data_IF_620554227831
#
_entry.id   IF_620554227831
#
_cell.length_a   1.000
_cell.length_b   1.000
_cell.length_c   1.000
_cell.angle_alpha   90.00
_cell.angle_beta   90.00
_cell.angle_gamma   90.00
#
_symmetry.space_group_name_H-M   'P 1'
#
loop_
_entity.id
_entity.type
_entity.pdbx_description
1 polymer ?
#
# COMPACT_ATOMS: atom_id res chain seq x y z
N UNK A 1 -18.03 19.30 -7.11
CA UNK A 1 -17.21 18.56 -7.15
C UNK A 1 -16.95 17.43 -5.66
N UNK A 2 -17.19 16.04 -6.01
CA UNK A 2 -17.71 15.09 -5.31
C UNK A 2 -16.83 15.34 -4.22
N UNK A 3 -17.30 15.32 -2.99
CA UNK A 3 -16.37 15.36 -1.76
C UNK A 3 -15.38 13.89 -1.24
N UNK A 4 -16.41 12.95 -1.84
CA UNK A 4 -15.82 11.78 -2.08
C UNK A 4 -14.54 11.55 -2.62
N UNK A 5 -13.89 11.78 -4.19
CA UNK A 5 -13.24 11.84 -4.65
C UNK A 5 -11.71 12.94 -4.04
N UNK A 6 -12.59 14.00 -2.98
CA UNK A 6 -10.92 15.02 -2.55
C UNK A 6 -10.71 13.58 -1.65
N UNK A 7 -11.29 12.88 -0.53
CA UNK A 7 -11.30 12.46 0.53
C UNK A 7 -10.12 11.36 -0.20
N UNK A 8 -10.79 10.47 -1.55
CA UNK A 8 -9.47 10.04 -2.22
C UNK A 8 -8.54 10.59 -2.51
N UNK A 9 -8.32 11.21 -2.99
CA UNK A 9 -6.96 12.06 -3.69
C UNK A 9 -6.18 12.13 -2.52
N UNK A 10 -6.65 12.35 -1.27
CA UNK A 10 -5.69 12.77 0.05
C UNK A 10 -5.32 11.25 0.68
N UNK A 11 -5.69 10.18 0.58
CA UNK A 11 -5.68 9.23 0.76
C UNK A 11 -4.68 8.48 0.37
N UNK A 12 -4.74 8.50 -1.16
CA UNK A 12 -3.81 8.18 -1.98
C UNK A 12 -2.36 8.42 -1.54
N UNK A 13 -2.53 10.17 -1.46
CA UNK A 13 -1.17 11.06 -0.95
C UNK A 13 -0.82 10.63 -0.21
N UNK A 14 -1.66 10.22 0.79
CA UNK A 14 -1.18 9.55 2.28
C UNK A 14 0.03 8.64 1.89
N UNK A 15 -1.00 7.75 0.66
CA UNK A 15 0.15 6.11 0.31
C UNK A 15 1.31 6.19 -0.11
N UNK A 16 1.61 7.37 -0.67
CA UNK A 16 2.94 7.37 -1.84
C UNK A 16 4.05 6.95 -1.29
N UNK A 17 4.47 7.62 -0.16
CA UNK A 17 5.46 7.83 0.87
C UNK A 17 6.10 6.35 0.94
N UNK A 18 4.46 5.70 1.58
CA UNK A 18 4.92 4.48 2.25
C UNK A 18 4.69 3.09 1.75
N UNK A 19 4.15 3.39 0.58
CA UNK A 19 4.55 2.51 -0.72
C UNK A 19 5.51 2.78 -1.33
N UNK A 20 6.45 3.98 -1.15
CA UNK A 20 7.25 3.68 -2.25
C UNK A 20 8.37 3.04 -1.56
N UNK A 21 8.77 3.53 -0.18
CA UNK A 21 9.71 2.69 0.93
C UNK A 21 9.04 1.32 0.95
N UNK A 22 8.15 0.74 0.51
CA UNK A 22 7.63 -0.72 0.95
C UNK A 22 8.09 -1.34 -0.19
N UNK A 23 8.09 -0.89 -1.63
CA UNK A 23 8.82 -1.54 -2.76
C UNK A 23 10.08 -1.21 -2.78
N UNK A 24 11.28 -0.44 -2.23
CA UNK A 24 12.32 -0.38 -1.86
C UNK A 24 12.85 -1.37 -1.56
N UNK A 25 12.67 -1.79 -0.01
CA UNK A 25 12.52 -2.51 0.59
C UNK A 25 12.54 -4.20 0.12
N UNK A 26 11.54 -4.45 -0.68
CA UNK A 26 11.24 -5.60 -1.48
C UNK A 26 12.44 -5.60 -2.70
N UNK A 27 12.84 -4.29 -3.22
CA UNK A 27 13.84 -4.72 -4.65
C UNK A 27 15.09 -5.04 -3.43
N UNK A 28 15.74 -4.18 -2.59
CA UNK A 28 16.93 -4.52 -2.15
C UNK A 28 16.44 -5.82 -1.31
N UNK A 29 15.55 -6.58 -1.01
CA UNK A 29 15.40 -8.10 -0.49
C UNK A 29 15.92 -9.11 -1.89
N UNK A 30 14.91 -8.92 -3.41
CA UNK A 30 14.93 -9.58 -3.96
C UNK A 30 16.78 -9.06 -5.11
N UNK A 31 17.00 -8.13 -4.62
CA UNK A 31 18.90 -7.62 -5.04
C UNK A 31 19.83 -9.11 -3.97
N UNK A 32 19.18 -9.14 -2.92
CA UNK A 32 19.96 -9.85 -2.18
C UNK A 32 20.06 -11.23 -2.39
N UNK A 33 18.63 -11.45 -2.68
CA UNK A 33 18.47 -12.80 -2.71
C UNK A 33 18.88 -13.68 -4.08
N UNK A 34 19.37 -12.62 -5.66
CA UNK A 34 19.57 -13.20 -6.42
C UNK A 34 21.26 -13.16 -6.50
N UNK A 35 21.51 -12.34 -5.51
CA UNK A 35 22.94 -11.86 -5.43
C UNK A 35 23.75 -13.43 -4.70
N UNK A 36 23.05 -14.03 -3.49
CA UNK A 36 23.13 -14.94 -2.94
C UNK A 36 22.91 -16.25 -4.02
N UNK A 37 22.02 -16.79 -4.77
CA UNK A 37 21.60 -17.05 -6.13
C UNK A 37 22.83 -17.20 -7.30
N UNK A 38 23.46 -16.63 -7.25
CA UNK A 38 24.49 -16.45 -8.02
C UNK A 38 25.93 -17.25 -7.47
N UNK A 39 26.03 -16.79 -6.37
CA UNK A 39 27.17 -17.59 -4.98
C UNK A 39 27.08 -19.23 -4.89
N UNK A 40 25.77 -19.16 -5.02
CA UNK A 40 25.13 -20.56 -4.09
C UNK A 40 25.19 -22.01 -5.31
N UNK A 41 25.88 -22.80 -5.08
CA UNK A 41 25.57 -24.06 -6.06
C UNK A 41 24.33 -24.40 -6.29
N UNK A 42 23.07 -23.86 -4.96
CA UNK A 42 21.82 -24.34 -5.00
C UNK A 42 20.95 -23.35 -5.05
N UNK A 43 19.73 -23.45 -6.09
CA UNK A 43 18.61 -22.73 -6.38
C UNK A 43 18.13 -22.39 -4.54
N UNK A 44 18.35 -20.76 -4.44
CA UNK A 44 17.81 -20.02 -3.16
C UNK A 44 16.60 -19.69 -3.84
N UNK A 45 15.65 -20.52 -3.18
CA UNK A 45 13.79 -19.72 -3.60
C UNK A 45 13.09 -18.64 -2.23
N UNK A 46 13.07 -17.70 -2.91
CA UNK A 46 12.52 -16.53 -2.02
C UNK A 46 10.84 -16.53 -2.13
N UNK A 47 10.04 -16.97 -1.29
CA UNK A 47 8.78 -16.46 -1.40
C UNK A 47 8.32 -15.83 0.37
N UNK A 48 6.73 -15.23 0.16
CA UNK A 48 6.12 -14.59 0.83
C UNK A 48 6.23 -12.94 0.56
N UNK A 49 6.40 -12.63 -0.48
CA UNK A 49 6.40 -11.06 -0.95
C UNK A 49 4.72 -11.06 -0.82
N UNK A 50 4.01 -11.52 -1.85
CA UNK A 50 2.36 -11.59 -1.37
C UNK A 50 1.60 -11.53 -0.17
N UNK A 51 1.98 -12.20 0.67
CA UNK A 51 2.15 -12.16 1.99
C UNK A 51 2.07 -10.66 2.91
N UNK A 52 3.36 -10.44 2.59
CA UNK A 52 3.77 -8.84 3.20
C UNK A 52 2.96 -7.78 2.41
N UNK A 53 2.70 -8.52 1.27
CA UNK A 53 2.09 -7.28 0.45
C UNK A 53 0.54 -6.97 1.19
N UNK A 54 -0.25 -8.29 1.47
CA UNK A 54 -1.13 -8.30 2.12
C UNK A 54 -1.35 -7.60 3.48
N UNK A 55 -0.06 -8.05 4.01
CA UNK A 55 -0.10 -7.02 5.84
C UNK A 55 -0.19 -5.81 5.51
N UNK A 56 0.97 -5.13 4.50
CA UNK A 56 0.99 -3.61 4.55
C UNK A 56 -0.21 -3.02 4.27
N UNK A 57 -1.08 -3.89 3.35
CA UNK A 57 -2.33 -2.94 3.05
C UNK A 57 -3.15 -2.88 4.02
N UNK A 58 -3.49 -4.06 5.14
CA UNK A 58 -4.22 -4.57 6.07
C UNK A 58 -4.09 -2.89 7.18
N UNK A 59 -2.55 -3.14 7.02
CA UNK A 59 -1.52 -1.83 8.12
C UNK A 59 -2.08 -0.29 7.83
N UNK A 60 -2.33 -0.41 6.52
CA UNK A 60 -2.29 1.64 5.87
C UNK A 60 -3.53 1.86 5.66
N UNK A 61 -4.69 0.65 5.76
CA UNK A 61 -6.12 0.87 5.69
C UNK A 61 -6.50 1.08 7.18
N UNK A 62 -5.87 0.74 8.17
CA UNK A 62 -6.19 0.34 9.77
C UNK A 62 -5.35 2.26 9.98
N UNK A 63 -4.09 2.53 9.41
CA UNK A 63 -3.71 4.18 9.58
C UNK A 63 -4.95 5.21 9.49
N UNK A 64 -5.29 4.83 8.40
CA UNK A 64 -6.52 5.67 7.86
C UNK A 64 -7.28 6.15 8.47
N UNK A 65 -7.66 5.27 9.65
CA UNK A 65 -8.87 5.42 10.96
C UNK A 65 -7.94 6.06 11.93
N UNK A 66 -6.80 6.47 11.97
CA UNK A 66 -6.18 7.77 12.93
C UNK A 66 -6.12 9.17 12.71
N UNK A 67 -5.40 9.34 11.96
CA UNK A 67 -4.82 10.92 11.36
C UNK A 67 -6.06 11.43 10.30
N UNK A 68 -6.10 10.50 9.44
CA UNK A 68 -6.88 11.14 8.47
C UNK A 68 -8.31 11.10 8.53
N UNK A 69 -9.18 10.47 9.75
CA UNK A 69 -10.53 10.24 9.70
C UNK A 69 -10.68 11.08 10.89
N UNK A 70 -9.79 12.04 11.83
CA UNK A 70 -9.73 12.98 12.66
C UNK A 70 -9.49 14.54 12.35
N UNK A 71 -8.98 14.83 11.04
CA UNK A 71 -8.57 15.66 10.39
C UNK A 71 -10.18 15.83 9.38
N UNK A 72 -10.49 14.90 8.48
CA UNK A 72 -11.30 14.62 7.60
C UNK A 72 -12.95 15.05 8.66
N UNK A 73 -12.82 14.47 9.44
CA UNK A 73 -13.89 14.76 10.59
C UNK A 73 -14.13 16.45 11.02
N UNK A 74 -12.91 16.71 11.24
CA UNK A 74 -13.01 18.75 11.38
C UNK A 74 -13.09 19.21 10.43
N UNK A 75 -13.31 18.77 8.92
CA UNK A 75 -13.73 19.79 7.52
C UNK A 75 -14.94 19.34 7.25
N UNK A 76 -15.82 18.84 8.41
CA UNK A 76 -17.32 18.67 8.06
C UNK A 76 -17.77 17.46 6.80
N UNK A 77 -16.46 16.61 7.08
CA UNK A 77 -17.06 15.14 6.07
C UNK A 77 -17.82 14.36 6.57
N UNK A 78 -18.79 13.70 6.38
CA UNK A 78 -19.60 12.92 6.79
C UNK A 78 -18.81 11.68 7.14
N UNK A 79 -18.63 10.73 8.27
CA UNK A 79 -18.59 9.42 8.11
C UNK A 79 -18.67 8.67 7.04
N UNK A 80 -19.85 8.58 6.57
CA UNK A 80 -19.85 7.71 5.61
C UNK A 80 -19.68 7.83 4.17
N UNK A 81 -19.02 9.16 4.44
CA UNK A 81 -18.12 9.64 2.99
C UNK A 81 -16.65 9.52 3.23
N UNK A 82 -15.98 9.35 4.26
CA UNK A 82 -15.12 9.28 4.69
C UNK A 82 -14.61 7.54 4.34
N UNK A 83 -15.71 6.76 5.15
CA UNK A 83 -15.60 5.35 4.33
C UNK A 83 -15.64 5.05 2.76
N UNK A 84 -16.26 5.25 2.13
CA UNK A 84 -16.44 5.08 0.83
C UNK A 84 -15.36 5.86 -0.11
N UNK A 85 -14.55 6.99 0.94
CA UNK A 85 -13.86 7.73 0.02
C UNK A 85 -12.60 6.62 -0.10
N UNK A 86 -12.23 6.09 1.47
CA UNK A 86 -10.97 5.11 1.79
C UNK A 86 -11.25 3.94 1.45
N UNK A 87 -12.60 3.59 0.93
CA UNK A 87 -12.39 2.27 0.41
C UNK A 87 -11.85 1.89 -0.98
N UNK A 88 -12.78 3.27 -1.67
CA UNK A 88 -12.20 3.53 -3.09
C UNK A 88 -10.27 3.61 -3.39
N UNK A 89 -9.90 4.50 -2.13
CA UNK A 89 -8.59 4.12 -2.38
C UNK A 89 -7.97 3.51 -2.25
N UNK A 90 -8.47 2.36 -1.24
CA UNK A 90 -7.55 1.12 -0.90
C UNK A 90 -7.93 -0.14 -2.07
N UNK A 91 -9.10 0.08 -2.48
CA UNK A 91 -9.06 -0.42 -4.03
C UNK A 91 -8.04 -0.63 -5.13
N UNK A 92 -7.83 0.81 -5.23
CA UNK A 92 -7.49 1.38 -6.37
C UNK A 92 -5.91 1.39 -5.98
N UNK A 93 -5.54 1.30 -4.67
CA UNK A 93 -3.84 0.92 -4.01
C UNK A 93 -3.91 -0.75 -4.53
N UNK A 94 -4.78 -2.01 -3.90
CA UNK A 94 -4.77 -2.92 -3.86
C UNK A 94 -4.47 -2.89 -5.06
N UNK A 95 -5.37 -2.70 -6.07
CA UNK A 95 -5.10 -3.03 -7.73
C UNK A 95 -3.41 -3.03 -7.92
N UNK A 96 -3.22 -1.52 -7.76
CA UNK A 96 -2.05 -1.12 -8.34
C UNK A 96 -0.85 -1.75 -7.72
N UNK A 97 -1.02 -2.24 -6.54
CA UNK A 97 0.31 -3.19 -5.86
C UNK A 97 -0.17 -4.45 -6.30
N UNK A 98 -1.24 -5.08 -6.66
CA UNK A 98 -1.29 -6.48 -7.42
C UNK A 98 -0.88 -6.79 -9.04
N UNK A 99 -0.67 -5.40 -8.98
CA UNK A 99 0.08 -5.14 -10.66
C UNK A 99 1.38 -5.07 -10.69
N UNK A 100 2.12 -4.18 -9.33
CA UNK A 100 3.27 -4.58 -9.88
C UNK A 100 3.78 -5.89 -9.22
N UNK A 101 3.32 -6.30 -8.30
CA UNK A 101 3.80 -7.08 -7.79
C UNK A 101 3.45 -8.44 -8.51
N UNK A 102 2.97 -8.32 -9.68
CA UNK A 102 2.50 -10.10 -11.10
C UNK A 102 3.75 -9.20 -12.08
N UNK A 103 4.23 -8.06 -11.97
CA UNK A 103 5.32 -7.76 -12.68
C UNK A 103 6.95 -8.03 -12.42
N UNK A 104 7.12 -7.93 -10.85
CA UNK A 104 8.21 -8.03 -10.31
C UNK A 104 8.54 -9.86 -10.13
#
# INVERSE_FOLDING_TARGET
MNTTLKVTKYQLYGFYKAVLVFYAIIFAVSLGATALSLKASERVTFGGLGTATIIFISIAGMDCFKTSFMFMTANNVTRRRFYHGTLIALVALAAFMALVDTAL
#
